data_IF_729560352178
#
_entry.id   IF_729560352178
#
_cell.length_a   1.000
_cell.length_b   1.000
_cell.length_c   1.000
_cell.angle_alpha   90.00
_cell.angle_beta   90.00
_cell.angle_gamma   90.00
#
_symmetry.space_group_name_H-M   'P 1'
#
loop_
_entity.id
_entity.type
_entity.pdbx_description
1 polymer ?
#
# COMPACT_ATOMS: atom_id res chain seq x y z
N UNK A 1 -19.77 -19.52 31.12
CA UNK A 1 -19.11 -18.18 30.55
C UNK A 1 -18.05 -18.63 29.47
N UNK A 2 -18.59 -18.89 28.17
CA UNK A 2 -17.69 -19.37 27.44
C UNK A 2 -16.45 -18.26 27.10
N UNK A 3 -15.12 -18.16 27.62
CA UNK A 3 -14.44 -17.36 27.17
C UNK A 3 -14.25 -17.22 25.68
N UNK A 4 -14.50 -16.35 25.05
CA UNK A 4 -14.29 -16.10 23.55
C UNK A 4 -12.87 -16.81 23.25
N UNK A 5 -12.74 -17.71 22.33
CA UNK A 5 -11.31 -17.80 21.97
C UNK A 5 -10.53 -16.39 21.73
N UNK A 6 -9.39 -16.55 22.08
CA UNK A 6 -8.80 -15.14 21.49
C UNK A 6 -8.22 -15.21 20.04
N UNK A 7 -7.97 -15.87 19.47
CA UNK A 7 -8.03 -16.52 18.06
C UNK A 7 -8.72 -16.56 16.95
N UNK A 8 -10.31 -16.46 16.96
CA UNK A 8 -10.88 -15.61 16.05
C UNK A 8 -11.29 -14.48 16.06
N UNK A 9 -11.09 -13.82 14.62
CA UNK A 9 -11.10 -12.62 14.54
C UNK A 9 -12.35 -11.71 14.84
N UNK A 10 -12.43 -11.17 16.02
CA UNK A 10 -13.96 -10.46 16.18
C UNK A 10 -13.59 -9.40 15.32
N UNK A 11 -14.88 -9.17 14.52
CA UNK A 11 -14.92 -8.33 13.69
C UNK A 11 -14.72 -6.90 13.68
N UNK A 12 -13.54 -6.87 12.84
CA UNK A 12 -13.56 -4.95 13.05
C UNK A 12 -14.61 -3.86 12.40
N UNK A 13 -14.73 -2.80 12.96
CA UNK A 13 -15.94 -1.85 12.94
C UNK A 13 -15.52 -0.58 11.80
N UNK A 14 -13.90 -0.28 12.25
CA UNK A 14 -13.65 0.55 11.28
C UNK A 14 -12.61 0.99 9.84
N UNK A 15 -11.59 -0.72 10.34
CA UNK A 15 -11.17 -1.08 9.27
C UNK A 15 -11.49 -1.87 8.35
N UNK A 16 -11.45 -1.42 7.34
CA UNK A 16 -11.38 -2.58 6.04
C UNK A 16 -10.93 -4.11 6.19
N UNK A 17 -11.76 -5.03 5.94
CA UNK A 17 -11.01 -6.54 5.87
C UNK A 17 -12.26 -6.89 5.50
N UNK A 18 -11.51 -7.95 4.36
CA UNK A 18 -12.37 -8.45 3.22
C UNK A 18 -13.69 -9.62 4.22
N UNK A 19 -14.93 -10.40 3.62
CA UNK A 19 -15.92 -11.07 4.34
C UNK A 19 -14.83 -12.30 4.27
N UNK A 20 -14.07 -12.59 3.58
CA UNK A 20 -13.66 -14.03 3.28
C UNK A 20 -12.50 -14.01 3.10
N UNK A 21 -11.11 -14.97 3.50
CA UNK A 21 -10.01 -14.88 2.62
C UNK A 21 -8.41 -14.29 2.89
N UNK A 22 -7.48 -14.20 2.79
CA UNK A 22 -6.64 -13.28 2.89
C UNK A 22 -6.86 -12.11 2.07
N UNK A 23 -5.96 -11.01 3.03
CA UNK A 23 -6.01 -9.66 2.81
C UNK A 23 -4.46 -9.19 2.56
N UNK A 24 -3.67 -8.84 1.83
CA UNK A 24 -2.44 -7.99 2.03
C UNK A 24 -2.74 -6.48 1.51
N UNK A 25 -1.39 -6.30 0.44
CA UNK A 25 -1.56 -4.73 -0.32
C UNK A 25 -2.68 -3.85 -0.48
N UNK A 26 -2.74 -2.89 -0.22
CA UNK A 26 -3.92 -1.92 -0.96
C UNK A 26 -3.23 -1.62 -2.05
N UNK A 27 -4.41 -1.74 -3.01
CA UNK A 27 -3.97 -1.59 -4.90
C UNK A 27 -5.13 -0.64 -5.31
N UNK A 28 -4.95 -0.24 -6.22
CA UNK A 28 -6.08 0.93 -7.29
C UNK A 28 -6.46 1.87 -6.30
N UNK A 29 -5.75 2.47 -5.16
CA UNK A 29 -6.36 3.91 -4.55
C UNK A 29 -6.69 4.71 -5.52
N UNK A 30 -7.90 4.95 -5.48
CA UNK A 30 -8.85 6.02 -6.89
C UNK A 30 -10.33 6.12 -6.42
N UNK A 31 -10.60 7.66 -6.80
CA UNK A 31 -12.13 8.16 -6.32
C UNK A 31 -12.32 7.90 -7.92
N UNK A 32 -13.38 7.55 -8.17
CA UNK A 32 -14.45 7.61 -9.61
C UNK A 32 -15.56 7.03 -9.41
N UNK A 33 -16.12 7.89 -10.33
CA UNK A 33 -17.78 7.75 -10.17
C UNK A 33 -18.46 8.33 -9.19
N UNK A 34 -18.18 9.12 -8.36
CA UNK A 34 -18.91 9.71 -6.76
C UNK A 34 -17.96 8.63 -5.79
N UNK A 35 -17.10 7.69 -5.45
CA UNK A 35 -16.74 6.97 -4.82
C UNK A 35 -15.26 6.49 -4.60
N UNK A 36 -14.68 6.48 -3.49
CA UNK A 36 -13.40 5.68 -3.41
C UNK A 36 -13.86 4.48 -3.50
N UNK A 37 -12.63 3.83 -4.21
CA UNK A 37 -12.59 2.65 -4.99
C UNK A 37 -11.10 1.81 -4.22
N UNK A 38 -10.79 1.11 -3.60
CA UNK A 38 -10.19 0.07 -3.18
C UNK A 38 -9.86 -1.18 -3.32
N UNK A 39 -8.80 -1.59 -4.11
CA UNK A 39 -8.40 -2.73 -4.71
C UNK A 39 -7.79 -3.69 -3.60
N UNK A 40 -7.29 -4.68 -3.72
CA UNK A 40 -6.61 -5.24 -2.39
C UNK A 40 -5.68 -6.71 -3.17
N UNK A 41 -4.67 -6.91 -2.82
CA UNK A 41 -4.36 -8.56 -3.06
C UNK A 41 -5.16 -9.34 -2.49
N UNK A 42 -5.44 -10.56 -3.06
CA UNK A 42 -6.91 -11.22 -2.33
C UNK A 42 -6.56 -12.56 -2.69
N UNK A 43 -6.78 -13.18 -1.43
CA UNK A 43 -6.81 -15.28 -1.61
C UNK A 43 -8.22 -15.38 -1.30
N UNK A 44 -8.94 -15.80 -1.97
CA UNK A 44 -10.23 -15.62 -1.73
C UNK A 44 -10.41 -17.06 -0.88
N UNK A 45 -10.26 -18.60 -1.42
CA UNK A 45 -10.25 -19.61 -0.88
C UNK A 45 -9.04 -19.82 0.08
N UNK A 46 -8.65 -19.13 0.21
CA UNK A 46 -7.55 -19.42 1.58
C UNK A 46 -7.78 -20.76 2.69
N UNK A 47 -6.80 -21.81 2.18
CA UNK A 47 -6.53 -23.07 2.84
C UNK A 47 -5.02 -22.45 3.26
N UNK A 48 -4.40 -22.67 2.38
CA UNK A 48 -2.37 -22.54 2.66
C UNK A 48 -2.41 -21.38 2.40
N UNK A 49 -1.72 -20.23 3.52
CA UNK A 49 -0.82 -19.19 3.02
C UNK A 49 0.08 -19.44 1.81
N UNK A 50 -0.33 -18.21 0.89
CA UNK A 50 0.88 -18.26 -0.36
C UNK A 50 0.86 -18.90 -1.11
N UNK A 51 0.21 -20.64 -1.30
CA UNK A 51 0.41 -20.93 -2.18
C UNK A 51 -0.94 -21.08 -3.23
N UNK A 52 -1.50 -20.38 -3.49
CA UNK A 52 -2.62 -19.61 -4.03
C UNK A 52 -2.08 -18.18 -4.91
N UNK A 53 -2.64 -18.83 -6.01
CA UNK A 53 -2.52 -17.47 -7.09
C UNK A 53 -3.46 -16.39 -6.44
N UNK A 54 -2.70 -14.82 -5.95
CA UNK A 54 -3.32 -14.01 -5.90
C UNK A 54 -4.45 -13.28 -6.99
N UNK A 55 -5.33 -12.57 -6.72
CA UNK A 55 -6.35 -12.38 -7.21
C UNK A 55 -6.10 -10.73 -7.06
N UNK A 56 -6.98 -9.59 -7.02
CA UNK A 56 -7.79 -8.60 -6.62
C UNK A 56 -8.90 -8.17 -6.26
N UNK A 57 -9.38 -8.27 -4.98
CA UNK A 57 -10.50 -8.15 -4.07
C UNK A 57 -10.67 -6.39 -4.78
N UNK A 58 -12.33 -6.34 -4.28
CA UNK A 58 -12.40 -4.92 -4.48
C UNK A 58 -13.49 -4.50 -3.49
N UNK A 59 -13.50 -2.94 -2.95
CA UNK A 59 -14.67 -2.65 -2.43
C UNK A 59 -14.84 -0.89 -2.25
N UNK A 60 -15.80 -0.57 -2.20
CA UNK A 60 -16.08 0.89 -2.30
C UNK A 60 -16.03 1.35 -1.24
N UNK A 61 -16.71 3.21 -0.79
CA UNK A 61 -16.90 3.93 0.17
C UNK A 61 -17.03 5.17 -0.39
N UNK A 62 -18.05 6.06 0.43
CA UNK A 62 -17.73 7.34 0.60
C UNK A 62 -16.99 8.37 1.66
N UNK A 63 -16.94 7.40 2.43
CA UNK A 63 -16.67 7.95 3.85
C UNK A 63 -15.07 7.52 4.59
N UNK A 64 -15.20 6.29 4.26
CA UNK A 64 -14.05 5.47 4.30
C UNK A 64 -14.21 4.79 5.73
N UNK A 65 -15.47 4.74 6.10
CA UNK A 65 -16.12 3.91 7.22
C UNK A 65 -17.55 2.51 6.37
N UNK A 66 -17.87 3.25 5.70
CA UNK A 66 -19.14 1.99 5.04
C UNK A 66 -18.57 1.58 3.78
N UNK A 67 -17.82 0.54 4.04
CA UNK A 67 -17.78 -0.56 3.07
C UNK A 67 -18.43 -0.93 2.05
N UNK A 68 -18.85 -0.95 1.05
CA UNK A 68 -19.42 -1.88 0.04
C UNK A 68 -18.44 -3.18 -0.48
N UNK A 69 -18.27 -4.41 -0.19
CA UNK A 69 -17.55 -5.38 -0.98
C UNK A 69 -17.93 -5.54 -2.28
N UNK A 70 -17.26 -5.69 -3.51
CA UNK A 70 -17.43 -5.68 -4.64
C UNK A 70 -17.02 -6.93 -5.09
N UNK A 71 -17.57 -7.33 -6.48
CA UNK A 71 -17.07 -8.87 -6.82
C UNK A 71 -15.93 -8.59 -7.13
N UNK A 72 -14.56 -9.52 -7.34
CA UNK A 72 -13.18 -9.52 -7.69
C UNK A 72 -12.90 -8.81 -8.77
N UNK A 73 -12.10 -7.94 -8.98
CA UNK A 73 -11.72 -7.32 -10.40
C UNK A 73 -10.92 -8.03 -10.89
N UNK A 74 -9.52 -8.93 -10.74
CA UNK A 74 -8.87 -9.26 -11.39
C UNK A 74 -8.50 -10.80 -10.96
N UNK A 75 -8.89 -11.56 -11.45
CA UNK A 75 -8.75 -13.01 -11.61
C UNK A 75 -7.26 -14.02 -12.19
N UNK A 76 -6.49 -14.64 -11.74
CA UNK A 76 -5.16 -14.70 -12.39
C UNK A 76 -6.10 -16.26 -13.70
N UNK A 77 -6.66 -15.55 -14.67
CA UNK A 77 -7.01 -16.23 -15.76
C UNK A 77 -6.31 -16.21 -17.06
N UNK A 78 -5.58 -15.75 -17.36
CA UNK A 78 -4.35 -15.65 -18.47
C UNK A 78 -3.42 -16.24 -18.69
N UNK A 79 -2.66 -16.02 -19.71
CA UNK A 79 -1.52 -17.16 -19.89
C UNK A 79 -0.35 -15.91 -19.50
N UNK A 80 -0.18 -14.92 -19.14
CA UNK A 80 0.63 -14.03 -18.71
C UNK A 80 0.28 -13.67 -17.51
N UNK A 81 -0.60 -14.01 -16.58
CA UNK A 81 -0.95 -13.63 -15.05
C UNK A 81 -1.47 -15.01 -14.03
N UNK A 82 -1.65 -16.34 -14.96
CA UNK A 82 -2.14 -17.54 -14.19
C UNK A 82 -1.27 -18.03 -12.99
N UNK A 83 -0.42 -17.31 -12.35
CA UNK A 83 0.00 -17.44 -11.31
C UNK A 83 0.14 -16.31 -10.34
N UNK A 84 -0.36 -15.28 -10.49
CA UNK A 84 -1.39 -14.11 -9.91
C UNK A 84 -1.19 -12.70 -10.33
N UNK A 85 -2.45 -12.35 -10.16
CA UNK A 85 -2.60 -10.90 -10.07
C UNK A 85 -1.68 -9.87 -8.98
N UNK A 86 -0.82 -9.72 -9.17
CA UNK A 86 0.35 -8.96 -8.12
C UNK A 86 -0.15 -7.69 -7.77
N UNK A 87 0.56 -6.62 -7.13
CA UNK A 87 -0.09 -5.21 -6.81
C UNK A 87 0.50 -4.47 -7.81
N UNK A 88 -0.64 -3.36 -7.64
CA UNK A 88 -0.53 -2.37 -8.69
C UNK A 88 -1.92 -1.05 -8.38
N UNK A 89 -1.53 -0.23 -9.48
CA UNK A 89 -1.98 1.05 -8.92
C UNK A 89 -3.33 1.38 -9.89
N UNK A 90 -3.88 2.33 -9.92
CA UNK A 90 -4.91 2.49 -10.71
C UNK A 90 -5.35 4.07 -11.26
N UNK A 91 -5.30 4.60 -12.22
CA UNK A 91 -5.63 5.70 -12.84
C UNK A 91 -6.68 6.22 -13.73
N UNK A 92 -7.78 7.67 -13.92
CA UNK A 92 -8.93 7.41 -14.48
C UNK A 92 -8.28 8.22 -15.79
N UNK A 93 -8.74 7.81 -16.94
CA UNK A 93 -8.19 8.33 -18.22
C UNK A 93 -9.91 8.29 -19.26
N UNK A 94 -9.99 9.73 -19.38
CA UNK A 94 -11.30 9.65 -20.31
C UNK A 94 -12.73 9.26 -19.74
N UNK A 95 -13.05 8.96 -18.42
CA UNK A 95 -13.99 8.11 -17.65
C UNK A 95 -13.91 7.00 -17.53
N UNK A 96 -12.81 6.78 -18.09
CA UNK A 96 -12.21 5.17 -17.43
C UNK A 96 -11.75 4.89 -16.89
N UNK A 97 -11.52 3.73 -16.26
CA UNK A 97 -10.83 3.41 -14.68
C UNK A 97 -10.04 2.15 -15.50
N UNK A 98 -8.51 2.71 -15.45
CA UNK A 98 -7.57 1.77 -15.58
C UNK A 98 -7.16 1.06 -14.39
N UNK A 99 -6.52 -0.32 -14.24
CA UNK A 99 -5.88 -0.73 -13.21
C UNK A 99 -4.67 -1.21 -14.01
N UNK A 100 -3.38 -1.52 -13.57
CA UNK A 100 -2.22 -1.46 -14.16
C UNK A 100 -1.48 -2.26 -12.71
N UNK A 101 -1.58 -3.40 -13.35
CA UNK A 101 -0.76 -4.20 -12.01
C UNK A 101 0.13 -5.41 -13.00
N UNK A 102 1.02 -5.80 -11.38
CA UNK A 102 1.65 -7.05 -11.73
C UNK A 102 1.37 -8.29 -12.48
N UNK A 103 1.49 -8.49 -13.34
CA UNK A 103 1.21 -10.04 -13.98
C UNK A 103 2.06 -10.97 -14.21
N UNK A 104 1.99 -12.34 -13.12
CA UNK A 104 2.21 -13.26 -12.87
C UNK A 104 2.51 -14.57 -13.76
N UNK A 105 3.37 -14.93 -14.49
CA UNK A 105 3.06 -16.35 -15.01
C UNK A 105 4.80 -17.30 -14.83
N UNK A 106 4.45 -19.04 -14.79
CA UNK A 106 5.37 -19.16 -14.66
C UNK A 106 6.31 -19.42 -15.84
N UNK A 107 7.80 -20.33 -15.86
CA UNK A 107 8.03 -20.51 -17.23
C UNK A 107 7.89 -22.15 -17.30
N UNK A 108 7.15 -22.54 -18.72
CA UNK A 108 6.96 -23.76 -18.75
C UNK A 108 7.91 -24.83 -18.39
N UNK A 109 7.11 -25.46 -17.44
CA UNK A 109 7.87 -26.51 -16.75
C UNK A 109 8.67 -26.12 -15.55
N UNK A 110 8.53 -25.15 -15.64
CA UNK A 110 9.47 -24.53 -13.93
C UNK A 110 9.18 -23.97 -12.94
N UNK A 111 9.48 -23.63 -11.86
CA UNK A 111 8.76 -23.00 -10.70
C UNK A 111 9.43 -21.22 -10.69
N UNK A 112 9.93 -20.86 -11.92
CA UNK A 112 10.57 -19.80 -11.95
C UNK A 112 9.26 -18.66 -12.03
N UNK A 113 8.80 -17.76 -11.96
CA UNK A 113 8.23 -16.41 -11.41
C UNK A 113 9.10 -15.60 -12.39
N UNK A 114 8.16 -15.25 -13.52
CA UNK A 114 8.21 -14.21 -14.36
C UNK A 114 7.25 -12.99 -13.79
N UNK A 115 7.61 -11.67 -13.92
CA UNK A 115 6.82 -10.51 -13.66
C UNK A 115 6.76 -9.65 -14.74
N UNK A 116 5.92 -9.23 -15.16
CA UNK A 116 5.78 -8.50 -16.29
C UNK A 116 4.18 -7.69 -15.69
N UNK A 117 4.42 -6.15 -16.50
CA UNK A 117 2.99 -5.24 -16.17
C UNK A 117 1.91 -5.73 -17.29
N UNK A 118 0.71 -5.32 -16.89
CA UNK A 118 -0.51 -5.66 -17.25
C UNK A 118 -1.61 -4.49 -17.11
N UNK A 119 -2.45 -4.31 -18.35
CA UNK A 119 -3.51 -3.49 -17.65
C UNK A 119 -5.01 -3.77 -18.02
N UNK A 120 -5.79 -3.65 -16.98
CA UNK A 120 -7.74 -3.98 -17.50
C UNK A 120 -8.02 -2.63 -17.04
N UNK A 121 -9.10 -2.41 -18.00
CA UNK A 121 -10.17 -1.09 -18.19
C UNK A 121 -11.41 -1.26 -17.71
N UNK A 122 -12.15 -0.56 -17.36
CA UNK A 122 -13.61 -0.24 -16.56
C UNK A 122 -14.17 0.98 -16.96
N UNK A 123 -15.32 0.40 -17.29
CA UNK A 123 -16.11 2.10 -17.83
C UNK A 123 -17.46 2.11 -16.30
N UNK A 124 -17.70 1.45 -16.04
CA UNK A 124 -18.22 1.03 -14.44
C UNK A 124 -17.98 1.40 -13.63
N UNK A 125 -16.20 1.29 -13.37
CA UNK A 125 -15.48 0.82 -12.11
C UNK A 125 -16.15 -0.33 -11.42
N UNK A 126 -16.63 -1.27 -11.95
CA UNK A 126 -16.99 -2.55 -11.42
C UNK A 126 -16.81 -3.83 -12.19
N UNK A 127 -16.67 -4.22 -13.91
CA UNK A 127 -16.37 -4.69 -14.78
C UNK A 127 -15.58 -4.26 -15.25
N UNK A 128 -13.84 -5.40 -15.61
CA UNK A 128 -12.66 -5.10 -15.76
C UNK A 128 -12.24 -5.97 -16.97
N UNK A 129 -11.99 -5.58 -18.22
CA UNK A 129 -11.73 -5.80 -19.25
C UNK A 129 -10.11 -5.92 -19.32
N UNK A 130 -9.81 -6.96 -19.77
CA UNK A 130 -7.65 -6.74 -19.67
C UNK A 130 -7.35 -6.41 -20.90
N UNK A 131 -6.62 -5.95 -21.35
CA UNK A 131 -5.72 -5.33 -22.39
C UNK A 131 -5.29 -6.10 -23.41
N UNK A 132 -5.92 -6.50 -24.79
CA UNK A 132 -5.69 -7.48 -25.66
C UNK A 132 -3.53 -7.72 -25.95
N UNK A 133 -3.04 -6.54 -25.65
CA UNK A 133 -1.78 -6.22 -25.71
C UNK A 133 -1.19 -6.82 -25.17
N UNK A 134 -1.56 -6.76 -23.52
CA UNK A 134 -1.39 -7.24 -22.55
C UNK A 134 -0.23 -8.52 -22.26
N UNK A 135 1.07 -8.54 -21.81
CA UNK A 135 1.16 -7.81 -20.85
C UNK A 135 2.06 -6.65 -21.59
N UNK A 136 1.80 -5.42 -21.08
CA UNK A 136 2.23 -3.95 -21.76
C UNK A 136 3.84 -3.76 -21.49
N UNK A 137 4.53 -4.12 -20.24
CA UNK A 137 5.95 -4.20 -19.96
C UNK A 137 6.08 -5.36 -19.84
N UNK A 138 6.63 -6.39 -20.40
CA UNK A 138 7.12 -7.79 -21.01
C UNK A 138 8.32 -8.01 -19.86
N UNK A 139 9.08 -7.44 -19.53
CA UNK A 139 10.50 -7.78 -18.74
C UNK A 139 10.93 -6.57 -18.26
N UNK A 140 11.64 -6.50 -17.43
CA UNK A 140 12.69 -5.53 -16.22
C UNK A 140 13.66 -4.88 -17.41
N UNK A 141 14.80 -3.93 -17.76
CA UNK A 141 15.36 -3.24 -18.18
C UNK A 141 17.15 -3.96 -17.52
N UNK A 142 18.32 -3.48 -18.08
CA UNK A 142 19.37 -3.95 -17.45
C UNK A 142 19.56 -3.73 -16.51
N UNK A 143 18.96 -2.22 -15.95
CA UNK A 143 19.25 -1.42 -14.70
C UNK A 143 18.25 -2.44 -13.59
N UNK A 144 16.98 -3.43 -13.74
CA UNK A 144 16.26 -3.78 -12.90
C UNK A 144 16.92 -4.89 -12.94
N UNK A 145 15.72 -6.05 -12.31
CA UNK A 145 15.71 -7.68 -11.88
C UNK A 145 14.67 -8.23 -11.74
N UNK A 146 15.51 -9.36 -11.34
CA UNK A 146 13.50 -10.08 -11.23
C UNK A 146 12.19 -9.91 -10.24
N UNK A 147 12.45 -8.97 -9.14
CA UNK A 147 11.71 -8.73 -8.23
C UNK A 147 11.03 -7.49 -8.90
N UNK A 148 10.38 -7.45 -10.19
CA UNK A 148 9.67 -6.35 -10.79
C UNK A 148 8.20 -6.20 -11.45
N UNK A 149 7.47 -5.60 -9.94
CA UNK A 149 6.53 -5.59 -9.80
C UNK A 149 5.84 -4.27 -8.97
N UNK A 150 4.40 -3.95 -8.78
CA UNK A 150 3.68 -2.85 -8.03
C UNK A 150 4.28 -1.87 -9.05
N UNK A 151 3.38 -2.03 -10.30
CA UNK A 151 3.40 -0.51 -11.43
C UNK A 151 2.70 0.46 -10.72
N UNK A 152 3.51 1.62 -10.18
CA UNK A 152 2.83 2.77 -9.83
C UNK A 152 2.66 4.18 -11.20
N UNK A 153 1.26 3.78 -11.22
CA UNK A 153 0.81 5.28 -12.13
C UNK A 153 0.38 6.27 -11.62
N UNK A 154 1.06 7.25 -12.54
CA UNK A 154 0.53 8.59 -11.78
C UNK A 154 0.52 9.44 -13.26
N UNK A 155 -0.36 10.53 -13.39
CA UNK A 155 -0.25 12.06 -14.34
C UNK A 155 0.21 12.70 -13.91
N UNK A 156 1.52 13.92 -14.51
CA UNK A 156 2.25 14.73 -13.76
C UNK A 156 2.56 16.01 -15.33
N UNK A 157 2.13 16.96 -14.81
CA UNK A 157 2.07 18.14 -16.25
C UNK A 157 1.73 17.59 -17.41
N UNK A 158 0.24 16.49 -17.53
CA UNK A 158 -0.21 16.21 -18.84
C UNK A 158 0.82 14.70 -19.04
N UNK A 159 1.69 14.46 -18.72
CA UNK A 159 1.73 12.85 -18.93
C UNK A 159 2.23 11.88 -17.90
N UNK A 160 2.13 10.63 -18.58
CA UNK A 160 1.34 9.36 -18.08
C UNK A 160 3.19 9.19 -17.41
N UNK A 161 3.29 8.40 -16.16
CA UNK A 161 4.52 7.90 -15.67
C UNK A 161 4.39 6.79 -15.12
N UNK A 162 4.84 5.81 -15.25
CA UNK A 162 4.88 4.76 -14.01
C UNK A 162 6.34 4.50 -13.38
N UNK A 163 5.98 4.46 -12.16
CA UNK A 163 7.28 3.68 -11.06
C UNK A 163 6.79 2.28 -10.86
N UNK A 164 7.93 2.20 -11.39
CA UNK A 164 8.33 0.49 -10.65
C UNK A 164 9.05 0.28 -9.88
N UNK A 165 9.08 -0.64 -9.15
CA UNK A 165 9.60 -1.31 -7.98
C UNK A 165 10.25 -2.21 -8.49
N UNK A 166 11.88 -2.73 -8.09
CA UNK A 166 12.84 -3.52 -8.40
C UNK A 166 14.06 -3.62 -7.47
N UNK A 167 14.89 -5.09 -7.80
CA UNK A 167 15.85 -4.92 -7.05
C UNK A 167 17.00 -5.42 -8.16
N UNK A 168 18.40 -4.77 -7.96
CA UNK A 168 19.24 -5.14 -9.04
C UNK A 168 20.28 -6.40 -8.21
N UNK A 169 20.24 -7.53 -8.55
CA UNK A 169 20.67 -8.72 -7.33
C UNK A 169 22.44 -8.35 -7.59
N UNK A 170 23.12 -8.25 -8.27
CA UNK A 170 24.44 -8.37 -8.49
C UNK A 170 24.92 -6.85 -7.89
N UNK A 171 24.07 -5.85 -7.53
CA UNK A 171 24.83 -4.57 -6.74
C UNK A 171 24.21 -4.36 -5.12
N UNK A 172 23.28 -5.34 -5.26
CA UNK A 172 22.30 -5.36 -4.16
C UNK A 172 21.93 -3.87 -4.04
N UNK A 173 21.17 -2.93 -4.67
CA UNK A 173 20.59 -1.92 -4.53
C UNK A 173 18.68 -2.39 -4.85
N UNK A 174 18.09 -1.77 -3.99
CA UNK A 174 16.75 -1.76 -4.36
C UNK A 174 16.16 -0.13 -5.11
N UNK A 175 15.89 -0.74 -6.20
CA UNK A 175 15.81 0.40 -7.56
C UNK A 175 14.13 0.91 -7.63
N UNK A 176 13.84 2.35 -7.82
CA UNK A 176 12.94 2.21 -8.67
C UNK A 176 12.67 2.89 -10.03
N UNK A 177 12.20 2.16 -10.97
CA UNK A 177 12.43 2.70 -12.30
C UNK A 177 11.35 3.48 -12.82
N UNK A 178 11.98 4.34 -13.60
CA UNK A 178 10.72 5.29 -14.39
C UNK A 178 10.49 4.94 -15.80
N UNK A 179 9.25 4.91 -16.39
CA UNK A 179 8.91 4.91 -17.41
C UNK A 179 7.81 5.95 -17.93
N UNK A 180 7.78 6.36 -19.31
CA UNK A 180 7.21 7.46 -19.42
C UNK A 180 6.11 6.74 -20.71
N UNK A 181 4.74 7.65 -20.51
CA UNK A 181 3.93 6.44 -21.86
C UNK A 181 2.91 7.84 -22.35
N UNK A 182 2.33 7.66 -23.68
CA UNK A 182 1.25 8.73 -23.84
C UNK A 182 -0.05 8.19 -23.83
N UNK A 183 -0.55 6.89 -23.58
CA UNK A 183 -1.55 6.25 -23.32
C UNK A 183 -1.92 5.33 -22.52
N UNK A 184 -0.76 5.01 -21.42
CA UNK A 184 -0.90 4.01 -20.58
C UNK A 184 -0.66 2.06 -20.80
N UNK A 185 -0.65 2.09 -22.17
CA UNK A 185 -0.38 1.26 -23.02
C UNK A 185 1.17 0.51 -23.54
N UNK A 186 1.30 1.85 -24.16
CA UNK A 186 2.87 1.55 -24.87
C UNK A 186 3.69 2.70 -23.66
N UNK A 187 5.02 2.06 -22.98
CA UNK A 187 6.01 2.41 -22.13
C UNK A 187 7.41 2.67 -22.74
N UNK A 188 7.99 3.54 -22.51
CA UNK A 188 8.93 3.64 -22.42
C UNK A 188 9.79 4.02 -21.31
N UNK A 189 11.21 3.16 -21.08
CA UNK A 189 12.21 3.02 -20.01
C UNK A 189 12.94 4.21 -20.37
N UNK A 190 13.12 5.15 -18.87
CA UNK A 190 13.80 6.59 -18.95
C UNK A 190 14.88 6.33 -17.87
N UNK A 191 14.71 6.44 -16.81
CA UNK A 191 16.20 6.01 -15.98
C UNK A 191 15.69 5.00 -14.33
N UNK A 192 16.43 4.77 -13.80
CA UNK A 192 16.42 4.76 -12.27
C UNK A 192 16.40 5.96 -11.75
N UNK A 193 14.92 5.99 -11.53
CA UNK A 193 14.73 7.50 -10.71
C UNK A 193 14.92 7.62 -8.99
N UNK A 194 15.28 6.27 -8.22
CA UNK A 194 15.24 6.62 -6.46
C UNK A 194 15.97 4.83 -6.93
N UNK A 195 17.30 5.30 -5.90
CA UNK A 195 18.21 4.08 -5.29
C UNK A 195 18.04 4.24 -3.82
N UNK A 196 18.39 2.49 -3.04
CA UNK A 196 18.89 2.45 -1.84
C UNK A 196 19.92 1.20 -1.91
N UNK A 197 20.67 1.51 -1.66
CA UNK A 197 22.15 0.10 -1.34
C UNK A 197 22.03 -0.56 -0.24
N UNK A 198 22.88 -1.16 -0.05
CA UNK A 198 22.47 -2.60 0.76
C UNK A 198 20.90 -3.61 1.10
N UNK A 199 20.39 -2.84 -0.06
CA UNK A 199 18.88 -3.31 -0.36
C UNK A 199 18.47 -4.75 -1.12
N UNK A 200 17.51 -5.86 -1.23
CA UNK A 200 16.82 -6.50 -1.68
C UNK A 200 16.59 -5.94 -3.01
N UNK A 201 15.38 -5.50 -2.64
CA UNK A 201 14.49 -4.65 -3.37
C UNK A 201 13.56 -3.72 -2.75
N UNK A 202 13.08 -2.86 -3.24
CA UNK A 202 11.72 -2.24 -3.40
C UNK A 202 10.60 -2.85 -3.34
N UNK A 203 9.34 -2.11 -3.00
CA UNK A 203 7.91 -2.85 -3.15
C UNK A 203 7.01 -1.65 -3.32
N UNK A 204 5.76 -1.88 -3.97
CA UNK A 204 4.67 -0.64 -3.66
C UNK A 204 5.10 0.94 -3.76
N UNK A 205 5.94 1.38 -4.55
CA UNK A 205 6.02 2.60 -4.65
C UNK A 205 4.56 3.67 -4.94
N UNK A 206 4.15 4.69 -4.99
CA UNK A 206 3.35 5.17 -5.08
C UNK A 206 4.14 7.03 -5.78
N UNK A 207 3.77 7.39 -6.71
CA UNK A 207 4.17 8.88 -7.13
C UNK A 207 2.83 9.94 -7.20
N UNK A 208 2.54 11.35 -6.24
CA UNK A 208 1.53 11.64 -6.60
C UNK A 208 1.68 13.16 -6.40
N UNK A 209 1.53 14.04 -7.42
CA UNK A 209 1.38 15.01 -7.53
C UNK A 209 0.15 16.09 -6.35
N UNK A 210 1.16 16.75 -5.82
CA UNK A 210 0.52 18.01 -4.89
C UNK A 210 0.50 19.47 -5.01
N UNK A 211 -0.43 19.96 -4.39
CA UNK A 211 0.34 21.23 -4.48
C UNK A 211 1.53 22.41 -4.15
N UNK A 212 2.52 21.46 -3.54
CA UNK A 212 3.69 21.99 -3.22
C UNK A 212 5.11 21.21 -3.78
N UNK A 213 4.67 20.31 -4.75
CA UNK A 213 5.71 19.28 -5.49
C UNK A 213 5.25 18.10 -5.33
N UNK A 214 5.81 16.83 -5.62
CA UNK A 214 5.43 15.74 -5.55
C UNK A 214 5.54 15.01 -4.37
N UNK A 215 5.00 14.11 -3.73
CA UNK A 215 5.07 13.07 -2.72
C UNK A 215 5.54 11.98 -3.53
N UNK A 216 6.77 10.95 -3.31
CA UNK A 216 6.85 9.55 -3.38
C UNK A 216 7.06 9.07 -2.20
N UNK A 217 6.76 7.91 -2.32
CA UNK A 217 6.38 6.66 -1.03
C UNK A 217 7.11 5.73 -1.83
N UNK A 218 7.68 4.55 -1.20
CA UNK A 218 7.74 2.85 -1.43
C UNK A 218 8.27 2.55 0.13
N UNK A 219 7.75 0.92 -0.53
CA UNK A 219 8.45 -0.13 0.81
C UNK A 219 9.76 -0.68 0.20
N UNK A 220 10.60 -0.30 1.50
CA UNK A 220 12.62 -0.75 0.88
C UNK A 220 12.39 -1.56 1.69
N UNK A 221 12.85 -3.08 1.12
CA UNK A 221 13.68 -4.14 1.83
C UNK A 221 15.01 -4.48 1.80
N UNK A 222 15.35 -4.03 3.09
CA UNK A 222 17.28 -3.93 3.06
C UNK A 222 17.38 -5.72 3.20
N UNK A 223 18.74 -6.03 3.29
CA UNK A 223 19.68 -7.29 3.28
C UNK A 223 19.13 -7.83 4.73
N UNK A 224 19.31 -6.36 5.94
CA UNK A 224 19.92 -6.98 7.23
C UNK A 224 18.95 -5.92 8.34
N UNK A 225 18.29 -5.89 8.03
CA UNK A 225 16.87 -4.86 8.86
C UNK A 225 15.57 -4.95 8.52
N UNK A 226 14.73 -4.85 9.28
CA UNK A 226 13.29 -4.69 9.16
C UNK A 226 12.67 -4.22 7.54
N UNK A 227 11.96 -4.06 6.83
CA UNK A 227 11.72 -3.25 6.21
C UNK A 227 10.71 -2.12 6.51
N UNK A 228 10.89 -1.38 5.77
CA UNK A 228 10.10 0.07 6.03
C UNK A 228 9.11 0.72 5.13
N UNK A 229 8.60 1.38 5.05
CA UNK A 229 7.65 2.36 4.69
C UNK A 229 8.16 3.58 4.18
N UNK A 230 8.72 4.27 3.08
CA UNK A 230 9.53 5.55 3.45
C UNK A 230 8.50 6.76 2.85
N UNK A 231 8.23 7.77 2.97
CA UNK A 231 7.42 8.74 2.36
C UNK A 231 8.79 9.95 1.97
N UNK A 232 8.65 10.35 0.88
CA UNK A 232 9.38 11.69 0.64
C UNK A 232 8.60 12.93 -0.39
N UNK A 233 9.06 13.59 0.19
CA UNK A 233 8.26 15.15 -0.34
C UNK A 233 9.59 15.92 -1.04
N UNK A 234 8.99 16.16 -2.34
CA UNK A 234 10.31 16.18 -3.75
C UNK A 234 10.07 17.51 -4.74
N UNK A 235 10.64 17.69 -5.63
CA UNK A 235 10.31 18.18 -6.65
C UNK A 235 10.06 16.70 -8.19
N UNK A 236 9.33 17.22 -9.09
CA UNK A 236 9.49 16.47 -9.95
C UNK A 236 9.79 17.03 -11.36
N UNK A 237 10.95 16.81 -12.10
CA UNK A 237 11.44 17.99 -13.00
C UNK A 237 11.53 17.05 -14.53
N UNK A 238 11.71 16.45 -15.42
CA UNK A 238 11.58 15.59 -16.70
C UNK A 238 11.99 14.15 -16.50
N UNK A 239 11.38 13.89 -15.56
CA UNK A 239 11.38 12.28 -15.10
C UNK A 239 12.72 12.01 -14.03
N UNK A 240 13.13 13.46 -13.36
CA UNK A 240 14.06 13.72 -12.02
C UNK A 240 13.52 13.50 -10.98
N UNK A 241 13.20 12.80 -9.40
CA UNK A 241 12.73 13.03 -8.59
C UNK A 241 13.67 13.47 -7.54
N UNK A 242 14.10 14.92 -6.88
CA UNK A 242 14.83 15.40 -5.85
C UNK A 242 13.62 15.46 -4.97
N UNK A 243 14.56 14.69 -3.70
CA UNK A 243 13.54 14.47 -2.24
C UNK A 243 13.91 16.21 -1.81
N UNK A 244 13.45 16.59 -1.10
CA UNK A 244 13.36 17.94 -0.13
C UNK A 244 13.13 17.42 1.19
N UNK A 245 12.07 16.52 1.40
CA UNK A 245 12.09 16.05 2.75
C UNK A 245 11.53 14.69 2.96
N UNK A 246 12.36 13.98 3.91
CA UNK A 246 11.80 12.36 3.86
C UNK A 246 11.64 12.43 5.29
N UNK A 247 10.17 11.34 5.49
CA UNK A 247 9.71 10.81 6.68
C UNK A 247 9.81 8.99 6.73
N UNK A 248 9.82 8.57 7.88
CA UNK A 248 9.12 7.38 8.08
C UNK A 248 8.31 7.71 9.13
N UNK A 249 6.84 8.09 8.56
CA UNK A 249 5.38 8.58 8.96
C UNK A 249 4.63 7.39 10.34
N UNK A 250 5.15 6.45 9.99
CA UNK A 250 4.61 5.28 10.69
C UNK A 250 5.77 4.12 11.20
N UNK A 251 5.76 4.30 12.99
CA UNK A 251 6.98 3.51 13.73
C UNK A 251 6.39 2.47 14.31
N UNK A 252 5.02 1.93 13.78
CA UNK A 252 4.27 0.82 14.31
C UNK A 252 4.80 -0.24 13.74
N UNK A 253 5.31 -1.36 14.34
CA UNK A 253 5.59 -2.77 13.89
C UNK A 253 4.84 -3.74 12.76
N UNK A 254 3.58 -3.12 12.84
CA UNK A 254 2.15 -4.21 12.27
C UNK A 254 1.81 -3.50 11.02
N UNK A 255 2.37 -2.33 10.22
CA UNK A 255 2.30 -2.03 9.22
C UNK A 255 2.92 -2.09 7.50
N UNK A 256 2.39 -2.63 6.31
CA UNK A 256 3.41 -2.79 5.52
C UNK A 256 2.49 -1.77 4.41
N UNK A 257 3.35 -1.90 3.14
CA UNK A 257 2.59 -2.17 1.45
C UNK A 257 1.70 -0.26 1.24
N UNK A 258 2.46 0.62 2.09
CA UNK A 258 1.24 1.74 1.77
C UNK A 258 1.08 2.15 0.45
N UNK A 259 -0.06 2.38 -0.14
CA UNK A 259 -0.55 3.22 -1.30
C UNK A 259 -0.85 4.48 -1.32
N UNK A 260 -0.61 5.48 -1.86
CA UNK A 260 -1.25 6.91 -1.62
C UNK A 260 -1.49 7.29 -2.78
N UNK A 261 -2.49 8.07 -3.13
CA UNK A 261 -3.60 8.39 -3.75
C UNK A 261 -4.11 9.89 -3.92
N UNK A 262 -4.58 10.45 -4.69
CA UNK A 262 -4.71 12.12 -4.49
C UNK A 262 -6.55 12.37 -4.49
N UNK A 263 -6.75 12.35 -3.25
CA UNK A 263 -8.51 12.47 -3.10
C UNK A 263 -9.05 13.66 -4.30
N UNK A 264 -10.41 13.76 -4.67
CA UNK A 264 -10.90 14.45 -5.68
C UNK A 264 -10.73 16.25 -4.83
N UNK A 265 -10.61 16.05 -3.74
CA UNK A 265 -10.76 17.21 -3.00
C UNK A 265 -9.14 18.16 -2.58
N UNK A 266 -7.87 16.98 -3.56
CA UNK A 266 -6.65 17.59 -3.42
C UNK A 266 -5.92 17.22 -2.38
N UNK A 267 -6.62 16.19 -1.15
CA UNK A 267 -5.38 15.87 -0.42
C UNK A 267 -4.76 14.57 -1.04
N UNK A 268 -3.50 14.19 -0.47
CA UNK A 268 -2.73 13.15 -0.69
C UNK A 268 -3.47 12.03 0.65
N UNK A 269 -4.04 11.03 0.25
CA UNK A 269 -4.80 10.08 1.23
C UNK A 269 -3.73 8.26 1.18
N UNK A 270 -3.10 7.92 2.37
CA UNK A 270 -2.62 6.84 2.22
C UNK A 270 -3.45 6.17 2.80
N UNK A 271 -3.15 4.51 2.48
CA UNK A 271 -3.24 3.51 3.30
C UNK A 271 -2.18 2.59 3.76
N UNK A 272 -2.68 1.41 4.37
CA UNK A 272 -1.33 1.07 4.61
C UNK A 272 -2.03 -0.47 5.25
N UNK A 273 -1.04 -1.87 4.51
CA UNK A 273 -2.04 -3.30 5.36
C UNK A 273 -1.24 -3.69 6.54
N UNK A 274 -2.30 -3.99 7.17
CA UNK A 274 -1.75 -4.20 8.63
C UNK A 274 -2.35 -5.97 8.54
N UNK A 275 -1.67 -7.01 9.37
CA UNK A 275 -0.26 -6.03 10.06
C UNK A 275 0.74 -6.37 9.95
N UNK A 276 1.15 -6.36 8.15
CA UNK A 276 2.52 -6.56 7.40
C UNK A 276 3.39 -8.00 7.69
N UNK A 277 4.10 -7.97 6.72
CA UNK A 277 4.88 -9.67 6.70
C UNK A 277 5.27 -10.19 7.98
N UNK A 278 5.77 -9.58 8.81
CA UNK A 278 6.35 -10.05 10.43
C UNK A 278 5.19 -11.11 11.05
N UNK A 279 4.16 -10.43 10.48
CA UNK A 279 2.86 -10.78 11.89
C UNK A 279 2.17 -11.83 11.00
N UNK A 280 2.09 -11.64 9.19
CA UNK A 280 1.58 -12.44 8.40
C UNK A 280 0.95 -14.16 8.12
N UNK A 281 1.98 -14.73 9.41
CA UNK A 281 1.85 -16.08 9.31
C UNK A 281 1.59 -16.99 10.57
N UNK A 282 0.61 -15.96 11.32
CA UNK A 282 0.44 -16.30 12.82
C UNK A 282 -1.57 -16.30 12.92
N UNK A 283 -1.88 -16.18 11.53
CA UNK A 283 -3.66 -16.05 11.40
C UNK A 283 -3.46 -17.39 11.11
N UNK A 284 -4.61 -17.79 11.48
CA UNK A 284 -5.66 -19.10 11.17
C UNK A 284 -6.99 -18.63 10.39
N UNK A 285 -7.16 -18.52 9.30
CA UNK A 285 -8.77 -18.27 8.96
C UNK A 285 -8.47 -17.09 7.79
N UNK A 286 -9.27 -16.42 8.32
CA UNK A 286 -9.71 -14.26 7.67
C UNK A 286 -8.26 -13.75 8.13
N UNK A 287 -8.01 -13.34 7.55
CA UNK A 287 -6.46 -11.93 7.80
C UNK A 287 -6.02 -11.42 6.45
N UNK A 288 -5.89 -10.24 7.33
CA UNK A 288 -5.26 -8.55 7.01
C UNK A 288 -6.66 -7.89 6.88
N UNK A 289 -6.28 -6.79 7.21
CA UNK A 289 -7.10 -5.26 7.13
C UNK A 289 -6.29 -4.19 6.88
N UNK A 290 -6.84 -3.28 6.04
CA UNK A 290 -6.40 -2.21 5.60
C UNK A 290 -6.49 -1.01 7.33
N UNK A 291 -5.41 -0.05 7.23
CA UNK A 291 -5.50 1.37 8.19
C UNK A 291 -6.71 1.71 7.65
N UNK A 292 -6.75 2.60 8.89
CA UNK A 292 -7.90 3.90 8.15
C UNK A 292 -7.22 4.72 7.36
N UNK A 293 -7.75 5.70 6.29
CA UNK A 293 -6.88 6.59 5.76
C UNK A 293 -6.42 7.95 6.60
N UNK A 294 -5.03 7.56 5.59
CA UNK A 294 -4.30 8.92 6.49
C UNK A 294 -3.98 10.01 5.55
N UNK A 295 -4.53 11.52 5.70
CA UNK A 295 -3.85 12.65 4.84
C UNK A 295 -2.26 12.63 5.40
N UNK A 296 -1.38 13.01 3.78
CA UNK A 296 -0.24 13.29 4.16
C UNK A 296 -0.36 14.85 3.79
N UNK A 297 0.16 15.48 4.83
CA UNK A 297 0.44 16.90 4.41
C UNK A 297 1.88 17.40 5.14
N UNK A 298 2.56 18.89 4.72
CA UNK A 298 3.65 19.42 5.21
C UNK A 298 2.80 20.04 6.51
N UNK A 299 4.04 20.40 7.16
CA UNK A 299 3.57 21.51 8.74
C UNK A 299 4.94 21.67 8.84
N UNK A 300 5.71 22.72 9.42
CA UNK A 300 7.19 22.82 9.46
C UNK A 300 8.02 22.36 9.08
N UNK A 301 7.84 22.06 8.09
CA UNK A 301 9.37 21.04 7.48
C UNK A 301 8.95 20.08 7.55
N UNK A 302 7.86 19.36 8.08
CA UNK A 302 8.35 17.47 7.95
C UNK A 302 6.81 17.22 7.50
N UNK A 303 6.83 15.98 7.28
CA UNK A 303 5.55 15.42 6.58
C UNK A 303 5.08 14.58 8.24
N UNK A 304 3.55 14.76 7.83
CA UNK A 304 2.54 14.19 9.07
C UNK A 304 1.54 13.81 8.25
N UNK A 305 1.24 12.31 8.67
CA UNK A 305 0.19 11.31 8.52
C UNK A 305 -0.51 11.26 9.65
N UNK A 306 -1.95 12.27 9.31
CA UNK A 306 -3.07 12.37 10.64
C UNK A 306 -4.19 11.21 9.60
N UNK A 307 -5.29 11.29 10.55
CA UNK A 307 -6.34 10.13 10.20
C UNK A 307 -7.44 11.74 8.76
N UNK A 308 -7.95 11.13 8.06
CA UNK A 308 -8.92 11.84 7.14
C UNK A 308 -9.88 12.24 7.92
N UNK A 309 -10.23 13.57 7.74
CA UNK A 309 -11.37 14.12 8.29
C UNK A 309 -12.85 13.10 8.43
N UNK A 310 -13.09 12.23 7.70
CA UNK A 310 -14.14 11.37 8.19
C UNK A 310 -13.97 10.37 8.71
N UNK A 311 -12.69 10.25 9.54
CA UNK A 311 -12.80 9.12 10.45
C UNK A 311 -12.27 9.47 12.25
N UNK A 312 -11.88 11.26 11.61
CA UNK A 312 -11.39 11.80 12.54
C UNK A 312 -12.38 11.70 14.29
N UNK A 313 -13.71 11.49 14.02
CA UNK A 313 -14.49 11.84 15.25
C UNK A 313 -14.46 10.18 15.59
N UNK A 314 -14.09 9.13 16.02
CA UNK A 314 -13.14 8.39 16.23
C UNK A 314 -12.30 8.35 17.42
N UNK A 315 -11.55 9.61 16.97
CA UNK A 315 -10.66 9.60 18.03
C UNK A 315 -10.58 9.88 19.45
N UNK A 316 -10.03 9.30 20.11
CA UNK A 316 -9.68 9.11 21.61
C UNK A 316 -8.24 9.84 22.21
N UNK A 317 -8.64 10.99 23.49
CA UNK A 317 -7.16 11.09 23.93
C UNK A 317 -6.28 9.87 24.88
N UNK A 318 -6.93 8.93 25.01
CA UNK A 318 -6.61 7.61 25.57
C UNK A 318 -6.84 6.37 25.39
N UNK A 319 -6.12 5.30 25.54
CA UNK A 319 -6.85 3.90 25.60
C UNK A 319 -5.90 3.42 26.43
N UNK A 320 -6.95 2.39 27.07
CA UNK A 320 -6.55 1.34 28.18
C UNK A 320 -4.89 0.57 27.73
N UNK A 321 -5.00 0.18 26.71
CA UNK A 321 -3.77 -0.09 26.32
C UNK A 321 -2.23 0.67 25.68
N UNK A 322 -2.57 2.36 26.12
CA UNK A 322 -1.07 2.69 26.00
C UNK A 322 -1.21 3.43 27.42
N UNK A 323 0.17 3.06 27.79
CA UNK A 323 0.51 3.71 29.42
C UNK A 323 1.44 4.87 28.88
N UNK A 324 1.03 6.29 30.00
CA UNK A 324 2.31 6.89 29.89
C UNK A 324 3.53 6.95 30.61
N UNK A 325 4.02 7.62 30.16
CA UNK A 325 5.36 7.57 30.93
C UNK A 325 5.73 8.90 31.18
N UNK A 326 6.56 9.68 32.00
CA UNK A 326 7.52 10.89 31.91
C UNK A 326 7.63 11.28 30.44
N UNK A 327 8.45 10.51 30.09
CA UNK A 327 9.21 10.87 28.96
C UNK A 327 8.53 10.36 27.50
N UNK A 328 7.33 9.75 27.37
CA UNK A 328 6.16 9.21 26.15
C UNK A 328 5.56 8.31 26.48
N UNK A 329 5.28 7.08 26.21
CA UNK A 329 4.52 5.78 26.44
C UNK A 329 4.98 4.71 26.00
N UNK A 330 4.38 3.82 27.02
CA UNK A 330 4.38 2.39 26.29
C UNK A 330 3.12 1.69 25.89
N UNK A 331 2.80 1.13 25.00
CA UNK A 331 1.53 -0.08 24.57
C UNK A 331 2.14 -1.20 25.39
N UNK A 332 1.10 -1.99 25.70
CA UNK A 332 1.17 -3.49 26.73
C UNK A 332 0.38 -3.99 25.38
N UNK A 333 1.37 -5.03 24.92
CA UNK A 333 0.84 -6.06 24.14
C UNK A 333 0.95 -7.24 24.84
N UNK A 334 -0.09 -8.61 24.31
CA UNK A 334 0.38 -9.50 24.59
C UNK A 334 1.34 -10.41 23.84
N UNK A 335 1.80 -11.50 23.69
CA UNK A 335 2.81 -12.33 23.04
C UNK A 335 3.62 -11.69 22.40
N UNK A 336 4.22 -10.22 22.40
CA UNK A 336 4.91 -9.35 21.47
C UNK A 336 5.40 -8.63 22.40
N UNK A 337 6.38 -7.71 21.90
CA UNK A 337 7.56 -7.11 22.56
C UNK A 337 6.42 -5.48 22.42
N UNK A 338 6.83 -4.92 23.74
CA UNK A 338 5.70 -3.65 23.76
C UNK A 338 6.34 -2.74 23.03
N UNK A 339 5.49 -1.69 22.12
CA UNK A 339 5.82 -0.92 21.52
C UNK A 339 6.30 0.39 22.65
N UNK A 340 7.20 1.21 22.67
CA UNK A 340 7.76 2.17 22.99
C UNK A 340 7.41 3.44 22.39
N UNK A 341 7.09 4.76 22.75
CA UNK A 341 7.74 6.06 21.94
C UNK A 341 8.18 6.77 22.89
N UNK A 342 9.45 7.32 22.72
CA UNK A 342 9.93 8.19 23.59
C UNK A 342 10.54 10.09 23.01
N UNK A 343 9.82 10.75 23.64
CA UNK A 343 9.22 11.76 23.29
C UNK A 343 8.53 13.24 23.39
N UNK A 344 8.52 14.05 22.90
CA UNK A 344 7.59 15.12 23.42
C UNK A 344 6.32 14.94 22.89
N UNK A 345 5.46 14.90 23.49
CA UNK A 345 4.03 14.55 23.24
C UNK A 345 3.14 15.68 23.74
N UNK A 346 2.88 16.93 22.73
CA UNK A 346 2.32 17.19 22.88
C UNK A 346 0.59 17.58 22.79
N UNK A 347 0.46 16.47 21.75
CA UNK A 347 -0.67 15.83 21.69
C UNK A 347 -0.90 14.39 21.07
N UNK A 348 -1.90 13.64 21.34
CA UNK A 348 -2.11 12.57 21.20
C UNK A 348 -3.42 12.37 20.96
N UNK A 349 -3.74 11.38 19.44
CA UNK A 349 -4.99 10.74 19.70
C UNK A 349 -4.82 9.28 18.95
N UNK A 350 -5.76 8.78 19.42
CA UNK A 350 -6.07 7.21 19.21
C UNK A 350 -7.21 6.98 18.58
N UNK A 351 -7.15 5.87 17.63
CA UNK A 351 -8.23 5.18 16.94
C UNK A 351 -8.12 3.94 17.12
N UNK A 352 -9.21 2.89 18.11
CA UNK A 352 -9.03 1.67 18.58
C UNK A 352 -10.69 1.02 17.73
N UNK A 353 -10.06 -0.18 17.42
CA UNK A 353 -10.86 -1.14 16.46
C UNK A 353 -11.06 -2.37 17.29
N UNK A 354 -11.18 -2.45 18.08
CA UNK A 354 -10.72 -3.79 18.54
C UNK A 354 -9.58 -4.21 19.33
N UNK A 355 -8.66 -5.01 18.48
CA UNK A 355 -7.38 -5.30 18.77
C UNK A 355 -6.19 -4.33 18.11
N UNK A 356 -7.04 -3.70 16.92
CA UNK A 356 -6.01 -2.54 16.40
C UNK A 356 -6.06 -1.57 17.16
N UNK A 357 -4.72 -1.03 17.21
CA UNK A 357 -4.65 0.60 17.95
C UNK A 357 -3.61 0.95 16.62
N UNK A 358 -4.66 2.65 15.89
CA UNK A 358 -3.38 3.52 15.26
C UNK A 358 -3.34 5.03 16.32
N UNK A 359 -2.29 4.85 16.38
CA UNK A 359 -2.13 6.35 17.39
C UNK A 359 -1.15 7.36 16.72
N UNK A 360 -1.78 8.05 17.00
CA UNK A 360 -1.04 9.61 16.16
C UNK A 360 -0.68 10.69 17.07
N UNK A 361 0.80 11.06 17.23
CA UNK A 361 1.47 11.74 18.08
C UNK A 361 1.58 12.95 17.61
N UNK A 362 1.41 14.31 18.08
CA UNK A 362 1.64 15.56 17.42
C UNK A 362 1.05 16.13 16.25
N UNK A 363 -0.32 15.27 16.20
CA UNK A 363 -1.51 15.68 14.77
C UNK A 363 -0.72 14.89 13.81
N UNK A 364 0.06 13.77 14.08
CA UNK A 364 0.43 12.80 13.03
C UNK A 364 1.99 13.00 12.44
N UNK A 365 2.65 13.66 13.54
CA UNK A 365 4.32 13.86 13.37
C UNK A 365 4.82 12.52 13.54
N UNK A 366 4.20 11.48 13.98
CA UNK A 366 4.18 9.93 14.38
C UNK A 366 3.18 9.27 14.52
N UNK A 367 3.43 8.06 13.97
CA UNK A 367 2.10 7.12 13.95
C UNK A 367 2.60 5.84 14.35
N UNK A 368 1.64 5.36 14.98
CA UNK A 368 2.09 3.53 15.55
C UNK A 368 0.73 2.91 15.32
N UNK A 369 1.07 1.90 14.07
CA UNK A 369 0.09 1.19 13.93
C UNK A 369 0.24 -0.53 14.82
N UNK A 370 -0.64 -0.64 15.14
CA UNK A 370 -0.29 -1.77 16.50
C UNK A 370 -1.35 -3.02 16.75
N UNK A 371 -1.17 -4.32 17.16
CA UNK A 371 -1.97 -5.18 17.08
C UNK A 371 -1.40 -5.28 19.03
N UNK A 372 -2.60 -5.24 19.63
CA UNK A 372 -2.41 -6.01 21.00
C UNK A 372 -2.06 -6.95 21.37
N UNK A 373 -2.31 -8.10 20.14
CA UNK A 373 -2.56 -9.84 20.72
C UNK A 373 -1.52 -10.43 20.13
#
# INVERSE_FOLDING_TARGET
MHTPDPFTPRALEYHFAPRKGWMNDPNGLVYFQGYYHMFYQHAPDYEIPWQQSMHWGHARTRDFLHWEELPVALYPDQWYDHAGCFSGTAIVKEDKLYLIYASIHRKGGTEEEVQSVSVAISADGVHFEKHPDNPVIPHFPPEGGPDFRDPAVCRIDGKYYCVMATGHPETQTARLLLYESPDLVHWEYKTVMTQWDHCRFSECPSLVQTDTGCLLAASVCPLDSPHYFRVMMGTFTDGVFTPRITADVDKGPDQYAGQVFRAPDGRALMITWIPGWEYSRAFSGDAGCQSVPRELFLRDGKIFAYPAKEVQHLLRDSDPAVERTPDGFIIRRQLRPNVVHTGEIRDIKILRDNYILEIFVNGGETVYSVLLC
#
